data_IF_768763687416
#
_entry.id   IF_768763687416
#
_cell.length_a   1.000
_cell.length_b   1.000
_cell.length_c   1.000
_cell.angle_alpha   90.00
_cell.angle_beta   90.00
_cell.angle_gamma   90.00
#
_symmetry.space_group_name_H-M   'P 1'
#
loop_
_entity.id
_entity.type
_entity.pdbx_description
1 polymer ?
#
# COMPACT_ATOMS: atom_id res chain seq x y z
N UNK A 1 5.57 16.05 -11.76
CA UNK A 1 6.55 16.38 -11.21
C UNK A 1 7.72 15.89 -12.17
N UNK A 2 8.77 16.94 -11.86
CA UNK A 2 10.30 16.66 -13.04
C UNK A 2 10.28 15.39 -12.81
N UNK A 3 10.66 14.90 -13.82
CA UNK A 3 11.14 13.64 -13.79
C UNK A 3 12.10 12.63 -13.34
N UNK A 4 12.97 13.73 -12.72
CA UNK A 4 14.23 13.22 -12.07
C UNK A 4 13.72 13.07 -10.36
N UNK A 5 12.57 13.85 -10.54
CA UNK A 5 12.06 13.80 -8.63
C UNK A 5 10.96 12.38 -8.61
N UNK A 6 10.52 12.21 -9.85
CA UNK A 6 10.02 10.74 -9.23
C UNK A 6 11.02 9.56 -9.65
N UNK A 7 12.20 9.22 -10.12
CA UNK A 7 12.91 8.64 -10.53
C UNK A 7 13.57 8.13 -8.92
N UNK A 8 13.82 9.22 -7.91
CA UNK A 8 14.48 9.08 -6.71
C UNK A 8 12.99 8.75 -5.93
N UNK A 9 12.07 9.11 -5.82
CA UNK A 9 10.76 8.92 -5.09
C UNK A 9 10.69 7.03 -5.02
N UNK A 10 10.93 6.58 -6.39
CA UNK A 10 10.68 5.13 -6.89
C UNK A 10 12.04 4.56 -6.18
N UNK A 11 12.88 4.82 -6.22
CA UNK A 11 14.31 4.46 -6.01
C UNK A 11 14.10 4.07 -4.38
N UNK A 12 13.59 5.34 -3.32
CA UNK A 12 13.63 5.62 -2.25
C UNK A 12 11.83 4.45 -2.13
N UNK A 13 11.05 4.39 -2.43
CA UNK A 13 10.36 3.56 -2.50
C UNK A 13 10.85 2.17 -2.47
N UNK A 14 11.84 1.47 -3.40
CA UNK A 14 12.04 -0.08 -3.12
C UNK A 14 12.84 -0.19 -2.27
N UNK A 15 13.92 0.51 -1.93
CA UNK A 15 14.55 0.81 -0.45
C UNK A 15 14.23 0.11 0.90
N UNK A 16 12.80 0.98 1.01
CA UNK A 16 12.09 0.79 1.90
C UNK A 16 11.26 -0.36 1.83
N UNK A 17 10.80 -1.24 0.64
CA UNK A 17 10.02 -1.97 -0.09
C UNK A 17 10.42 -3.20 0.48
N UNK A 18 12.31 -3.28 0.32
CA UNK A 18 12.98 -4.59 0.45
C UNK A 18 13.31 -4.36 2.10
N UNK A 19 13.48 -3.48 2.70
CA UNK A 19 13.93 -3.25 3.90
C UNK A 19 13.00 -3.72 4.82
N UNK A 20 11.44 -3.80 4.86
CA UNK A 20 10.34 -3.88 5.26
C UNK A 20 9.79 -5.58 5.01
N UNK A 21 10.03 -5.40 3.97
CA UNK A 21 10.08 -6.91 3.04
C UNK A 21 11.05 -7.89 4.17
N UNK A 22 12.32 -7.64 4.27
CA UNK A 22 13.09 -8.55 5.13
C UNK A 22 12.44 -8.51 6.64
N UNK A 23 12.00 -7.21 7.14
CA UNK A 23 11.82 -7.43 8.40
C UNK A 23 10.01 -8.07 9.00
N UNK A 24 9.36 -7.87 7.82
CA UNK A 24 8.30 -8.99 8.11
C UNK A 24 8.48 -10.38 7.74
N UNK A 25 9.55 -10.98 6.71
CA UNK A 25 9.59 -12.22 6.42
C UNK A 25 10.63 -12.58 7.62
N UNK A 26 11.54 -12.28 8.31
CA UNK A 26 11.91 -12.44 9.92
C UNK A 26 11.14 -13.09 10.73
N UNK A 27 9.68 -12.67 10.65
CA UNK A 27 8.42 -12.98 11.47
C UNK A 27 8.10 -14.36 10.86
N UNK A 28 8.55 -15.05 9.68
CA UNK A 28 7.95 -16.13 8.83
C UNK A 28 7.24 -17.33 10.26
N UNK A 29 8.22 -17.52 11.28
CA UNK A 29 7.95 -18.81 12.33
C UNK A 29 6.68 -18.70 13.11
N UNK A 30 6.29 -16.94 12.85
CA UNK A 30 4.99 -16.70 13.79
C UNK A 30 3.55 -16.68 12.85
N UNK A 31 4.06 -16.08 11.75
CA UNK A 31 2.55 -15.85 10.41
C UNK A 31 2.88 -16.34 9.38
N UNK A 32 3.88 -16.61 8.86
CA UNK A 32 4.09 -17.42 7.78
C UNK A 32 4.69 -16.31 6.91
N UNK A 33 4.18 -16.62 5.51
CA UNK A 33 4.36 -15.40 4.56
C UNK A 33 3.53 -14.32 4.42
N UNK A 34 2.14 -14.33 5.72
CA UNK A 34 0.84 -13.52 6.07
C UNK A 34 1.54 -12.11 5.93
N UNK A 35 2.54 -11.91 6.88
CA UNK A 35 2.77 -10.49 6.72
C UNK A 35 3.84 -9.77 5.74
N UNK A 36 4.57 -10.36 5.05
CA UNK A 36 5.16 -10.20 3.71
C UNK A 36 4.62 -9.99 3.07
N UNK A 37 3.14 -10.75 2.59
CA UNK A 37 2.28 -10.53 1.80
C UNK A 37 1.66 -9.92 1.65
N UNK A 38 1.07 -8.95 3.11
CA UNK A 38 -0.11 -8.18 3.01
C UNK A 38 1.06 -6.68 3.11
N UNK A 39 2.16 -6.52 3.72
CA UNK A 39 3.19 -5.36 3.60
C UNK A 39 3.30 -5.12 1.96
N UNK A 40 3.67 -6.22 0.99
CA UNK A 40 4.04 -6.26 -0.51
C UNK A 40 2.76 -5.79 -1.43
N UNK A 41 1.56 -6.21 -0.86
CA UNK A 41 0.30 -6.05 -1.41
C UNK A 41 -0.08 -4.44 -0.95
N UNK A 42 0.16 -3.94 -0.22
CA UNK A 42 -0.01 -2.55 0.09
C UNK A 42 0.88 -1.64 -0.23
N UNK A 43 1.85 -1.94 -0.47
CA UNK A 43 3.25 -1.22 -1.11
C UNK A 43 2.83 -1.38 -2.39
N UNK A 44 2.38 -2.47 -3.51
CA UNK A 44 2.76 -2.04 -4.76
C UNK A 44 1.34 -1.82 -5.21
N UNK A 45 -0.07 -1.72 -4.23
CA UNK A 45 -1.44 -0.78 -4.28
C UNK A 45 -0.93 0.68 -4.29
N UNK A 46 -0.17 0.92 -3.35
CA UNK A 46 0.48 2.37 -3.35
C UNK A 46 1.30 3.06 -4.24
N UNK A 47 1.92 2.44 -4.78
CA UNK A 47 3.07 2.19 -6.13
C UNK A 47 2.04 2.80 -7.59
N UNK A 48 1.18 1.77 -7.22
CA UNK A 48 0.24 1.93 -8.81
C UNK A 48 -0.66 2.91 -8.37
N UNK A 49 -1.22 3.43 -7.35
CA UNK A 49 -1.93 4.69 -7.47
C UNK A 49 -0.96 5.82 -7.57
N UNK A 50 0.41 5.77 -7.05
CA UNK A 50 1.20 7.24 -7.44
C UNK A 50 1.34 7.16 -9.13
N UNK A 51 1.55 6.03 -9.95
CA UNK A 51 1.57 5.89 -11.48
C UNK A 51 0.25 6.35 -12.05
N UNK A 52 -0.47 5.61 -11.29
CA UNK A 52 -2.33 6.32 -11.97
C UNK A 52 -2.12 7.74 -11.50
N UNK A 53 -1.75 8.20 -10.63
CA UNK A 53 -2.04 9.66 -10.37
C UNK A 53 -1.10 10.49 -10.97
N UNK A 54 0.19 10.30 -11.17
CA UNK A 54 1.21 10.87 -12.26
C UNK A 54 0.51 10.76 -13.25
N UNK A 55 -0.09 9.73 -14.15
CA UNK A 55 -0.73 9.71 -15.85
C UNK A 55 -1.39 10.66 -15.56
N UNK A 56 -2.44 10.22 -14.59
CA UNK A 56 -3.53 11.56 -14.61
C UNK A 56 -3.18 12.75 -14.32
N UNK A 57 -1.74 12.89 -13.38
CA UNK A 57 -1.70 14.26 -13.35
C UNK A 57 -1.09 14.90 -14.74
N UNK A 58 -0.11 14.36 -15.67
CA UNK A 58 -0.30 14.69 -16.66
C UNK A 58 -1.31 15.31 -18.07
N UNK A 59 -2.12 14.38 -17.41
CA UNK A 59 -3.56 14.49 -18.13
C UNK A 59 -4.34 16.09 -18.20
N UNK A 60 -3.83 16.41 -16.30
CA UNK A 60 -4.80 17.71 -15.68
C UNK A 60 -3.80 18.85 -15.39
N UNK A 61 -2.57 18.75 -15.89
CA UNK A 61 -1.58 19.70 -15.89
C UNK A 61 -2.15 21.37 -17.15
N UNK A 62 -3.25 20.94 -17.17
CA UNK A 62 -4.06 22.21 -17.44
C UNK A 62 -5.30 22.87 -16.78
N UNK A 63 -5.56 22.28 -15.81
CA UNK A 63 -6.57 22.32 -15.20
C UNK A 63 -6.66 22.91 -13.74
N UNK A 64 -7.39 24.18 -13.43
CA UNK A 64 -7.49 25.17 -12.28
C UNK A 64 -7.14 23.89 -10.64
N UNK A 65 -6.05 24.58 -9.68
CA UNK A 65 -5.89 24.25 -8.49
C UNK A 65 -7.07 23.82 -7.86
N UNK A 66 -7.88 24.06 -8.06
CA UNK A 66 -9.38 23.55 -7.26
C UNK A 66 -9.69 22.39 -7.58
N UNK A 67 -10.19 22.13 -8.81
CA UNK A 67 -10.20 21.14 -9.32
C UNK A 67 -9.05 19.41 -9.72
N UNK A 68 -7.85 19.80 -9.09
CA UNK A 68 -6.59 18.68 -8.71
C UNK A 68 -6.89 18.50 -7.18
N UNK A 69 -7.36 19.69 -6.72
CA UNK A 69 -7.33 19.10 -5.01
C UNK A 69 -9.05 18.43 -4.71
N UNK A 70 -9.87 18.76 -5.37
CA UNK A 70 -11.37 18.05 -5.63
C UNK A 70 -10.53 16.32 -5.95
N UNK A 71 -9.92 16.25 -6.64
CA UNK A 71 -9.59 15.14 -7.58
C UNK A 71 -8.28 14.23 -6.36
N UNK A 72 -7.53 14.92 -5.46
CA UNK A 72 -7.22 14.46 -4.85
C UNK A 72 -7.97 13.58 -3.63
N UNK A 73 -8.97 14.59 -3.04
CA UNK A 73 -9.44 13.98 -2.05
C UNK A 73 -10.93 12.82 -2.70
N UNK A 74 -11.00 13.07 -3.84
CA UNK A 74 -11.59 12.29 -4.45
C UNK A 74 -10.92 10.40 -4.48
N UNK A 75 -9.78 10.52 -4.66
CA UNK A 75 -9.03 9.59 -4.75
C UNK A 75 -8.67 8.83 -3.57
N UNK A 76 -8.76 10.04 -2.74
CA UNK A 76 -8.62 9.51 -1.48
C UNK A 76 -9.68 8.37 -0.79
N UNK A 77 -11.06 9.08 -0.76
CA UNK A 77 -12.06 8.95 0.02
C UNK A 77 -12.29 7.26 -0.95
N UNK A 78 -11.71 7.29 -2.50
CA UNK A 78 -12.24 6.01 -3.31
C UNK A 78 -11.03 5.50 -2.46
N UNK A 79 -9.96 5.55 -1.83
CA UNK A 79 -8.76 4.34 -1.58
C UNK A 79 -9.64 4.17 -0.40
N UNK A 80 -9.65 4.50 0.08
CA UNK A 80 -10.77 4.42 1.57
C UNK A 80 -11.68 3.29 1.51
N UNK A 81 -12.40 3.60 0.61
CA UNK A 81 -13.44 2.83 0.69
C UNK A 81 -13.41 1.02 0.08
N UNK A 82 -12.25 1.67 -0.85
CA UNK A 82 -11.64 0.48 -1.21
C UNK A 82 -11.05 -0.88 -0.29
N UNK A 83 -10.25 -0.08 0.54
CA UNK A 83 -9.61 -0.80 1.79
C UNK A 83 -10.73 -1.31 2.69
N UNK A 84 -11.92 -0.25 3.07
CA UNK A 84 -13.07 -0.84 3.73
C UNK A 84 -13.86 -1.95 3.43
N UNK A 85 -13.98 -1.79 1.62
CA UNK A 85 -14.42 -2.87 1.22
C UNK A 85 -13.83 -4.02 1.03
N UNK A 86 -12.48 -4.11 1.23
CA UNK A 86 -11.97 -5.60 0.96
C UNK A 86 -11.69 -6.10 2.63
N UNK A 87 -11.76 -5.18 3.48
CA UNK A 87 -11.54 -5.34 4.87
C UNK A 87 -12.82 -6.38 5.22
N UNK A 88 -14.34 -5.54 4.91
CA UNK A 88 -15.76 -6.64 5.49
C UNK A 88 -15.76 -8.02 4.23
N UNK A 89 -15.03 -7.75 3.15
CA UNK A 89 -15.19 -9.35 2.13
C UNK A 89 -14.24 -10.28 2.87
N UNK A 90 -13.09 -10.06 3.29
CA UNK A 90 -12.36 -10.67 4.01
C UNK A 90 -13.42 -11.31 5.51
N UNK A 91 -13.97 -10.57 6.01
CA UNK A 91 -14.60 -10.87 7.08
C UNK A 91 -15.44 -11.31 7.31
N UNK A 92 -16.53 -11.10 6.28
CA UNK A 92 -17.75 -12.09 5.25
C UNK A 92 -16.85 -12.92 5.33
N UNK A 93 -15.85 -13.63 3.86
CA UNK A 93 -15.20 -15.14 3.52
C UNK A 93 -15.07 -15.52 5.10
N UNK A 94 -14.37 -15.29 6.24
CA UNK A 94 -13.76 -15.66 7.36
C UNK A 94 -15.33 -16.37 8.30
N UNK A 95 -16.34 -15.30 7.86
CA UNK A 95 -17.55 -16.23 8.73
C UNK A 95 -17.69 -17.12 8.24
N UNK A 96 -18.01 -17.14 6.82
CA UNK A 96 -18.96 -18.37 5.87
C UNK A 96 -17.90 -19.51 6.16
N UNK A 97 -16.54 -19.33 6.35
CA UNK A 97 -15.66 -20.70 6.64
C UNK A 97 -16.38 -21.34 7.92
N UNK A 98 -16.01 -20.22 8.84
CA UNK A 98 -16.09 -20.99 10.03
C UNK A 98 -17.90 -22.11 10.33
N UNK A 99 -18.43 -21.27 9.29
CA UNK A 99 -20.07 -21.75 9.02
C UNK A 99 -20.21 -22.80 8.50
N UNK A 100 -19.15 -23.67 7.11
CA UNK A 100 -19.08 -24.47 6.43
C UNK A 100 -17.54 -25.55 6.98
N UNK A 101 -17.49 -25.47 8.53
CA UNK A 101 -16.52 -26.37 9.10
C UNK A 101 -14.98 -26.10 8.29
N UNK A 102 -15.49 -25.59 7.35
CA UNK A 102 -13.63 -25.43 6.14
C UNK A 102 -12.77 -24.24 7.03
N UNK A 103 -12.56 -24.38 8.05
CA UNK A 103 -11.74 -23.12 8.77
C UNK A 103 -10.61 -22.84 7.63
N UNK A 104 -10.65 -21.30 7.37
CA UNK A 104 -9.42 -21.01 6.13
C UNK A 104 -8.40 -20.73 7.00
N UNK A 105 -8.16 -21.08 8.43
CA UNK A 105 -7.20 -20.39 9.32
C UNK A 105 -6.78 -21.91 10.00
N UNK A 106 -7.17 -22.81 9.30
CA UNK A 106 -6.22 -24.26 9.81
C UNK A 106 -5.62 -25.05 7.87
N UNK A 107 -6.41 -24.61 7.20
CA UNK A 107 -5.74 -25.04 6.10
C UNK A 107 -4.02 -24.36 5.58
N UNK A 108 -3.19 -24.66 4.94
CA UNK A 108 -1.56 -24.18 5.17
C UNK A 108 -2.20 -23.02 3.85
N UNK A 109 -2.77 -23.63 2.66
CA UNK A 109 -2.70 -22.62 1.74
C UNK A 109 -3.56 -21.37 1.65
N UNK A 110 -4.55 -21.24 2.76
CA UNK A 110 -5.08 -20.34 2.61
C UNK A 110 -4.72 -19.22 4.17
N UNK A 111 -4.46 -19.83 5.25
CA UNK A 111 -3.92 -19.50 5.98
C UNK A 111 -3.19 -17.80 5.51
N UNK A 112 -2.14 -18.46 4.61
CA UNK A 112 -1.41 -16.90 4.48
C UNK A 112 -1.97 -15.79 3.73
N UNK A 113 -3.27 -16.40 3.02
CA UNK A 113 -3.89 -15.27 2.61
C UNK A 113 -4.99 -13.96 2.99
N UNK A 114 -5.64 -15.06 4.45
CA UNK A 114 -6.38 -15.01 4.91
C UNK A 114 -6.28 -14.19 6.56
N UNK A 115 -5.22 -14.50 6.94
CA UNK A 115 -4.80 -13.89 8.35
C UNK A 115 -5.03 -12.67 8.94
N UNK A 116 -6.00 -12.24 9.22
CA UNK A 116 -5.98 -11.11 9.99
C UNK A 116 -5.07 -10.20 10.16
N UNK A 117 -3.67 -10.31 10.73
CA UNK A 117 -2.27 -10.14 10.66
C UNK A 117 -1.88 -8.59 9.37
N UNK A 118 -2.71 -9.64 8.31
CA UNK A 118 -2.11 -9.26 6.81
C UNK A 118 -2.60 -7.79 6.64
N UNK A 119 -3.80 -7.29 7.33
CA UNK A 119 -4.36 -6.08 7.24
C UNK A 119 -3.50 -5.12 7.72
N UNK A 120 -3.17 -5.49 8.85
CA UNK A 120 -2.13 -4.18 9.64
C UNK A 120 -0.70 -4.16 8.34
N UNK A 121 -0.06 -4.99 8.04
CA UNK A 121 1.02 -5.41 7.44
C UNK A 121 0.46 -4.21 5.92
N UNK A 122 -0.56 -4.57 5.37
CA UNK A 122 -1.10 -4.08 4.47
C UNK A 122 -0.96 -2.25 4.74
N UNK A 123 -1.78 -2.18 5.52
CA UNK A 123 -1.77 -0.69 6.19
C UNK A 123 -0.47 -0.08 6.52
N UNK A 124 0.77 -0.91 6.85
CA UNK A 124 1.86 -0.48 6.46
C UNK A 124 2.62 -0.26 5.14
N UNK A 125 2.50 -1.22 4.44
CA UNK A 125 2.44 -1.27 2.94
C UNK A 125 2.22 -0.32 2.31
N UNK A 126 0.88 0.20 2.72
CA UNK A 126 0.28 1.34 1.57
C UNK A 126 0.83 2.93 2.04
N UNK A 127 1.34 3.20 3.30
CA UNK A 127 1.58 4.10 3.44
C UNK A 127 3.40 4.22 2.98
N UNK A 128 4.06 3.10 2.62
CA UNK A 128 5.53 3.10 2.20
C UNK A 128 5.82 4.02 1.30
N UNK A 129 4.90 4.57 0.06
CA UNK A 129 5.21 5.73 -0.61
C UNK A 129 5.22 7.09 -0.33
N UNK A 130 4.55 7.56 0.66
CA UNK A 130 4.61 8.68 1.63
C UNK A 130 5.73 8.98 2.25
N UNK A 131 6.37 7.52 2.85
CA UNK A 131 7.31 7.89 3.42
C UNK A 131 9.02 8.13 2.39
N UNK A 132 8.47 7.78 1.14
CA UNK A 132 9.28 7.72 0.32
C UNK A 132 9.57 9.14 -0.17
N UNK A 133 9.03 9.50 -0.58
CA UNK A 133 8.44 11.24 -0.59
C UNK A 133 8.40 11.92 0.51
N UNK A 134 8.11 11.77 1.57
CA UNK A 134 8.47 12.46 2.91
C UNK A 134 10.69 12.65 2.81
N UNK A 135 11.15 11.21 2.97
CA UNK A 135 12.28 11.03 2.30
C UNK A 135 13.19 11.88 1.05
N UNK A 136 12.69 11.76 0.17
CA UNK A 136 12.86 12.89 -1.09
C UNK A 136 13.08 14.65 -0.94
N UNK A 137 11.85 15.08 -0.14
CA UNK A 137 11.80 16.24 0.25
C UNK A 137 12.30 16.67 1.35
N UNK A 138 12.70 15.49 2.45
CA UNK A 138 13.72 16.18 3.60
C UNK A 138 15.46 16.16 2.80
N UNK A 139 15.42 15.12 2.24
CA UNK A 139 17.17 15.52 1.53
C UNK A 139 17.32 16.39 0.13
N UNK A 140 16.15 16.98 -0.30
CA UNK A 140 16.21 18.19 -0.80
C UNK A 140 16.38 19.47 -0.41
N UNK A 141 15.53 19.61 0.90
CA UNK A 141 16.20 20.99 1.71
C UNK A 141 17.56 20.89 2.22
N UNK A 142 17.96 19.76 2.43
CA UNK A 142 19.41 19.52 3.09
C UNK A 142 20.48 20.23 1.91
N UNK A 143 20.29 19.93 0.67
CA UNK A 143 21.08 20.29 -0.36
C UNK A 143 20.74 21.74 -1.11
N UNK A 144 19.89 22.54 -0.43
CA UNK A 144 19.70 23.72 -0.57
C UNK A 144 20.42 24.92 0.90
N UNK A 145 20.78 23.46 1.38
CA UNK A 145 21.27 24.30 2.54
C UNK A 145 22.41 24.62 3.06
#
# INVERSE_FOLDING_TARGET
MQYEDSKKVTINFFIILLYFSVIFAYFYKYAKLSLLLGYVIGASTSFLIFWIKEAFSYLIIGKKKSQAASLSVLAFVTSFTFVGFLTVLLIFVNKISIKNMNNIYTKSSFQIAFYPLNLITYTFGFVTLKMSLLLCFINKKRKEA
#
